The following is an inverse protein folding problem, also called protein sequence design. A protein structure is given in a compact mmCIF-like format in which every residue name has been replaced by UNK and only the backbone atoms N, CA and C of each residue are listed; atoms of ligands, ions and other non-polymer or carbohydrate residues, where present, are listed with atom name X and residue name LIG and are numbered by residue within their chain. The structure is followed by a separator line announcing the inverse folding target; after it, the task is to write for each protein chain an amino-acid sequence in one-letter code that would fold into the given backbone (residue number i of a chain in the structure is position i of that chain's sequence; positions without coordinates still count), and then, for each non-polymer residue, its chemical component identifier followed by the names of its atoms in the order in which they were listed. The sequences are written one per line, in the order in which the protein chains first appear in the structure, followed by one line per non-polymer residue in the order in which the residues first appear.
data_IF_264259761068
#
_entry.id   IF_264259761068
#
_cell.length_a   1.000
_cell.length_b   1.000
_cell.length_c   1.000
_cell.angle_alpha   90.00
_cell.angle_beta   90.00
_cell.angle_gamma   90.00
#
_symmetry.space_group_name_H-M   'P 1'
#
loop_
_entity.id
_entity.type
_entity.pdbx_description
1 polymer ?
#
# COMPACT_ATOMS: atom_id res chain seq x y z
N UNK A 1 -17.29 3.05 5.16
CA UNK A 1 -17.81 2.19 4.57
C UNK A 1 -16.45 1.77 3.17
N UNK A 2 -16.49 0.54 2.51
CA UNK A 2 -15.67 0.63 1.15
C UNK A 2 -16.17 0.89 0.25
N UNK A 3 -17.32 1.59 0.23
CA UNK A 3 -17.88 2.72 -1.02
C UNK A 3 -17.57 4.12 -0.78
N UNK A 4 -17.16 4.52 0.14
CA UNK A 4 -17.30 5.64 0.41
C UNK A 4 -15.62 5.94 0.08
N UNK A 5 -14.76 5.50 0.65
CA UNK A 5 -13.36 4.79 0.53
C UNK A 5 -13.61 4.95 -1.23
N UNK A 6 -14.01 3.76 -1.95
CA UNK A 6 -13.92 3.88 -3.17
C UNK A 6 -14.41 5.62 -4.06
N UNK A 7 -15.23 6.15 -3.40
CA UNK A 7 -16.00 7.44 -3.98
C UNK A 7 -14.77 8.49 -3.61
N UNK A 8 -14.18 8.07 -2.66
CA UNK A 8 -13.27 9.50 -2.19
C UNK A 8 -12.12 9.65 -2.93
N UNK A 9 -12.14 10.86 -3.35
CA UNK A 9 -10.58 11.53 -4.00
C UNK A 9 -9.04 11.18 -3.17
N UNK A 10 -8.60 9.93 -3.18
CA UNK A 10 -7.56 9.85 -1.82
C UNK A 10 -6.02 9.99 -2.67
N UNK A 11 -4.98 10.82 -2.00
CA UNK A 11 -4.16 10.58 -2.17
C UNK A 11 -3.20 9.01 -2.12
N UNK A 12 -2.73 9.05 -3.80
CA UNK A 12 -2.17 7.51 -4.23
C UNK A 12 -1.40 7.18 -4.82
N UNK A 13 -0.10 6.09 -4.63
CA UNK A 13 0.43 5.81 -5.04
C UNK A 13 0.63 6.11 -6.75
N UNK A 14 1.58 6.12 -7.21
CA UNK A 14 2.13 6.39 -9.12
C UNK A 14 1.16 4.76 -9.20
N UNK A 15 0.90 4.49 -10.51
CA UNK A 15 0.73 3.81 -11.41
C UNK A 15 1.70 2.53 -11.50
N UNK A 16 0.96 1.58 -11.53
CA UNK A 16 1.87 0.18 -11.20
C UNK A 16 2.62 -0.03 -10.02
N UNK A 17 2.79 0.85 -9.00
CA UNK A 17 2.76 0.54 -7.74
C UNK A 17 1.80 -0.40 -7.08
N UNK A 18 2.93 -1.90 -5.72
CA UNK A 18 2.25 -2.68 -5.69
C UNK A 18 1.36 -2.17 -4.37
N UNK A 19 1.50 -0.94 -3.89
CA UNK A 19 0.37 -0.80 -2.96
C UNK A 19 -0.92 -0.04 -3.45
N UNK A 20 -0.71 0.49 -4.79
CA UNK A 20 -2.06 0.81 -5.50
C UNK A 20 -3.02 -0.16 -6.13
N UNK A 21 -1.81 -1.37 -6.76
CA UNK A 21 -2.63 -2.55 -7.11
C UNK A 21 -3.36 -2.92 -5.87
N UNK A 22 -2.88 -3.33 -5.02
CA UNK A 22 -3.62 -3.93 -3.48
C UNK A 22 -4.64 -2.81 -3.25
N UNK A 23 -4.44 -1.86 -3.50
CA UNK A 23 -5.76 -1.47 -3.23
C UNK A 23 -7.47 -1.21 -4.33
N UNK A 24 -6.59 -1.24 -5.06
CA UNK A 24 -7.44 -1.93 -6.27
C UNK A 24 -8.00 -2.81 -6.31
N UNK A 25 -7.02 -3.81 -6.00
CA UNK A 25 -7.50 -5.37 -6.01
C UNK A 25 -8.70 -5.41 -4.71
N UNK A 26 -8.40 -4.88 -3.91
CA UNK A 26 -9.24 -4.97 -2.62
C UNK A 26 -10.72 -4.28 -2.61
N UNK A 27 -10.92 -3.12 -3.30
CA UNK A 27 -11.98 -2.51 -3.79
C UNK A 27 -12.39 -3.74 -5.35
N UNK A 28 -12.21 -3.80 -5.71
CA UNK A 28 -13.05 -4.80 -6.87
C UNK A 28 -13.01 -5.97 -6.53
N UNK A 29 -12.71 -6.54 -5.67
CA UNK A 29 -13.10 -7.69 -4.82
C UNK A 29 -15.06 -7.62 -4.17
N UNK A 30 -15.15 -6.50 -3.68
CA UNK A 30 -16.27 -6.02 -3.56
C UNK A 30 -16.96 -5.27 -4.94
N UNK A 31 -16.45 -5.23 -5.96
CA UNK A 31 -17.49 -4.81 -6.85
C UNK A 31 -17.46 -3.36 -7.20
N UNK A 32 -16.32 -2.30 -6.55
CA UNK A 32 -16.00 -1.33 -6.46
C UNK A 32 -14.86 -0.80 -7.13
N UNK A 33 -14.60 0.33 -7.68
CA UNK A 33 -13.64 1.38 -8.53
C UNK A 33 -13.62 2.07 -7.67
N UNK A 34 -11.97 2.31 -7.77
CA UNK A 34 -11.40 3.98 -7.11
C UNK A 34 -11.85 5.21 -7.63
N UNK A 35 -12.61 6.26 -7.49
CA UNK A 35 -12.42 7.61 -8.03
C UNK A 35 -10.71 8.08 -8.44
N UNK A 36 -11.05 8.90 -9.87
CA UNK A 36 -9.81 9.33 -10.19
C UNK A 36 -8.82 10.15 -8.66
N UNK A 37 -7.41 9.76 -8.21
CA UNK A 37 -6.71 10.13 -7.18
C UNK A 37 -6.35 11.57 -6.95
N UNK A 38 -7.00 12.50 -5.75
CA UNK A 38 -6.34 13.85 -5.29
C UNK A 38 -4.67 13.69 -6.45
N UNK A 39 -4.20 13.28 -5.36
CA UNK A 39 -2.55 13.41 -6.22
C UNK A 39 -2.04 12.20 -5.96
N UNK A 40 -0.98 11.83 -7.14
CA UNK A 40 -0.70 10.89 -7.78
C UNK A 40 1.09 11.16 -7.31
N UNK A 41 1.88 10.06 -6.64
CA UNK A 41 2.93 10.24 -6.14
C UNK A 41 3.71 9.30 -5.94
N UNK A 42 4.89 9.03 -6.51
CA UNK A 42 6.29 8.05 -6.72
C UNK A 42 6.70 7.76 -5.36
N UNK A 43 6.64 7.81 -4.54
CA UNK A 43 6.77 6.70 -3.32
C UNK A 43 5.88 7.09 -2.00
N UNK A 44 5.99 5.87 -0.99
CA UNK A 44 5.50 6.05 0.29
C UNK A 44 5.61 7.00 1.08
N UNK A 45 6.84 7.72 1.06
CA UNK A 45 7.43 8.60 1.63
C UNK A 45 6.92 9.79 1.12
N UNK A 46 6.51 9.98 0.15
CA UNK A 46 6.07 11.38 -0.91
C UNK A 46 4.80 11.58 -0.10
N UNK A 47 3.64 10.15 -0.45
CA UNK A 47 2.49 10.17 0.40
C UNK A 47 2.18 10.41 1.35
N UNK A 48 3.22 9.85 2.32
CA UNK A 48 3.07 10.33 3.95
C UNK A 48 2.75 12.07 4.19
N UNK A 49 4.25 11.98 3.47
CA UNK A 49 4.37 13.47 4.14
C UNK A 49 3.07 14.22 3.64
N UNK A 50 2.51 14.25 2.84
CA UNK A 50 1.54 15.05 1.79
C UNK A 50 0.50 14.56 2.76
N UNK A 51 0.23 13.29 3.16
CA UNK A 51 -1.02 13.33 4.34
C UNK A 51 -1.26 14.09 5.63
N UNK A 52 0.45 13.64 5.98
CA UNK A 52 0.81 14.52 7.49
C UNK A 52 0.78 16.21 7.13
N UNK A 53 1.00 16.74 6.06
CA UNK A 53 0.89 18.13 5.90
C UNK A 53 -0.36 18.33 5.39
N UNK A 54 -1.45 17.51 5.78
CA UNK A 54 -3.15 17.65 5.50
C UNK A 54 -3.60 18.05 3.91
N UNK A 55 -2.75 17.60 3.08
CA UNK A 55 -3.29 17.37 1.53
C UNK A 55 -4.04 16.77 1.14
N UNK A 56 -4.87 15.56 2.15
CA UNK A 56 -5.98 14.15 2.12
C UNK A 56 -5.65 13.12 2.41
N UNK A 57 -6.63 12.49 2.42
CA UNK A 57 -6.71 10.89 3.08
C UNK A 57 -5.93 9.93 2.03
N UNK A 58 -5.17 8.81 2.50
CA UNK A 58 -4.29 7.97 1.95
C UNK A 58 -4.63 6.71 1.77
N UNK A 59 -4.89 5.50 0.89
CA UNK A 59 -4.59 4.13 1.06
C UNK A 59 -2.72 3.82 1.07
N UNK A 60 -2.58 3.67 2.21
CA UNK A 60 -1.03 3.11 2.01
C UNK A 60 -0.53 2.12 3.02
N UNK A 61 0.69 1.96 2.68
CA UNK A 61 1.29 0.44 3.64
C UNK A 61 1.43 0.74 4.93
N UNK A 62 0.95 0.44 5.97
CA UNK A 62 1.02 0.57 7.53
C UNK A 62 2.25 0.76 8.19
N UNK A 63 3.25 0.07 7.20
CA UNK A 63 5.04 -0.17 7.30
C UNK A 63 5.42 1.53 7.23
N UNK A 64 5.23 2.00 6.30
CA UNK A 64 5.58 3.64 6.19
C UNK A 64 5.22 4.76 6.71
N UNK A 65 3.79 4.84 7.68
CA UNK A 65 3.18 5.34 8.54
C UNK A 65 3.11 4.72 10.14
N UNK A 66 3.64 3.77 10.47
CA UNK A 66 3.74 2.97 12.00
C UNK A 66 4.15 4.39 12.70
N UNK A 67 5.21 5.08 12.36
CA UNK A 67 5.94 6.08 13.33
C UNK A 67 4.67 7.02 13.43
N UNK A 68 4.11 7.18 12.64
CA UNK A 68 3.22 8.68 12.48
C UNK A 68 1.53 8.01 13.23
N UNK A 69 1.53 6.87 13.74
CA UNK A 69 0.09 6.34 13.77
C UNK A 69 0.78 5.97 15.71
N UNK A 70 2.19 6.02 15.84
CA UNK A 70 2.51 5.84 17.48
C UNK A 70 2.62 6.96 18.46
N UNK A 71 2.84 7.93 17.13
CA UNK A 71 3.23 9.61 17.69
C UNK A 71 1.69 10.28 17.70
N UNK A 72 0.63 9.38 17.29
CA UNK A 72 -0.72 10.33 16.75
C UNK A 72 -0.28 11.36 15.54
N UNK A 73 0.70 11.67 15.29
CA UNK A 73 0.64 12.54 13.83
C UNK A 73 -0.37 11.95 12.58
N UNK A 74 -0.64 10.98 12.28
CA UNK A 74 -1.48 10.28 11.91
C UNK A 74 -2.61 9.48 12.11
N UNK A 75 -3.68 9.56 11.83
CA UNK A 75 -4.93 8.22 12.30
C UNK A 75 -5.44 7.46 10.90
N UNK A 76 -5.58 6.13 11.92
CA UNK A 76 -6.06 5.25 11.03
C UNK A 76 -7.34 5.03 10.88
N UNK A 77 -8.31 4.92 9.49
CA UNK A 77 -9.55 4.95 9.36
C UNK A 77 -9.87 3.28 9.23
N UNK A 78 -10.42 2.88 10.51
CA UNK A 78 -10.97 1.44 10.16
C UNK A 78 -12.10 1.34 8.89
N UNK A 79 -11.67 0.05 8.01
CA UNK A 79 -12.91 0.04 6.93
C UNK A 79 -13.43 -1.24 7.24
N UNK A 80 -14.59 -1.17 7.50
CA UNK A 80 -15.66 -2.58 7.95
C UNK A 80 -15.65 -3.39 6.20
N UNK A 81 -15.50 -4.49 6.69
CA UNK A 81 -15.61 -5.46 4.98
C UNK A 81 -14.45 -5.57 4.37
N UNK A 82 -13.41 -4.72 4.36
CA UNK A 82 -12.34 -4.67 3.66
C UNK A 82 -10.84 -5.12 3.81
N UNK A 83 -10.23 -5.86 3.07
CA UNK A 83 -9.06 -6.48 3.79
C UNK A 83 -7.70 -6.01 2.42
N UNK A 84 -7.24 -5.27 3.21
CA UNK A 84 -6.17 -4.42 2.06
C UNK A 84 -4.85 -5.30 2.54
N UNK A 85 -4.74 -6.58 1.65
CA UNK A 85 -3.57 -7.40 2.01
C UNK A 85 -2.45 -7.67 0.88
N UNK A 86 -1.34 -7.67 0.49
CA UNK A 86 -0.47 -7.49 -0.32
C UNK A 86 0.15 -9.08 -0.01
N UNK A 87 0.36 -10.09 -0.72
CA UNK A 87 1.67 -10.65 -1.47
C UNK A 87 2.85 -10.18 -1.96
N UNK A 88 3.94 -9.86 -0.69
CA UNK A 88 5.44 -10.00 -1.65
C UNK A 88 5.95 -11.34 -2.45
N UNK A 89 6.31 -11.24 -3.68
CA UNK A 89 6.49 -12.35 -4.28
C UNK A 89 8.55 -11.93 -4.50
N UNK A 90 9.16 -12.69 -4.08
CA UNK A 90 10.67 -13.10 -4.95
C UNK A 90 10.28 -13.81 -6.33
N UNK A 91 10.66 -13.32 -7.31
CA UNK A 91 10.74 -13.86 -8.78
C UNK A 91 12.18 -13.93 -9.23
N UNK A 92 12.68 -14.69 -9.61
CA UNK A 92 13.68 -14.96 -10.29
C UNK A 92 13.26 -16.01 -11.81
N UNK A 93 14.52 -16.41 -12.69
CA UNK A 93 14.03 -16.85 -13.89
C UNK A 93 14.09 -18.40 -13.89
N UNK A 94 13.43 -19.07 -14.43
CA UNK A 94 13.28 -20.43 -14.67
C UNK A 94 14.20 -21.30 -14.79
N UNK A 95 14.83 -22.31 -14.19
CA UNK A 95 15.45 -23.05 -13.98
C UNK A 95 16.83 -22.62 -13.54
N UNK A 96 16.60 -21.48 -12.43
CA UNK A 96 17.51 -20.55 -11.62
C UNK A 96 16.88 -20.68 -10.13
N UNK A 97 18.05 -21.17 -9.48
CA UNK A 97 17.84 -21.26 -8.08
C UNK A 97 18.52 -20.41 -6.97
N UNK A 98 18.23 -18.97 -6.41
CA UNK A 98 19.06 -18.13 -5.67
C UNK A 98 20.03 -18.85 -4.68
N UNK A 99 20.90 -18.23 -4.83
CA UNK A 99 22.64 -18.69 -3.73
C UNK A 99 22.97 -17.69 -3.47
N UNK A 100 24.37 -17.85 -2.24
CA UNK A 100 24.61 -16.77 -1.81
C UNK A 100 23.75 -15.44 -1.17
N UNK A 101 24.27 -14.32 -1.45
CA UNK A 101 23.58 -13.40 -1.30
C UNK A 101 21.57 -12.93 -1.06
N UNK A 102 22.25 -13.40 -2.56
CA UNK A 102 20.30 -13.70 -3.10
C UNK A 102 19.14 -15.01 -2.44
N UNK A 103 19.81 -16.03 -1.93
CA UNK A 103 19.66 -17.34 -1.31
C UNK A 103 19.40 -16.60 0.43
N UNK A 104 20.27 -15.78 0.88
CA UNK A 104 20.25 -15.23 2.46
C UNK A 104 19.23 -14.38 2.51
N UNK A 105 19.00 -13.04 1.38
CA UNK A 105 17.89 -12.22 1.32
C UNK A 105 16.19 -12.86 1.55
N UNK A 106 16.16 -13.86 0.53
CA UNK A 106 15.54 -14.89 0.63
C UNK A 106 14.96 -15.04 2.17
N UNK A 107 15.70 -15.82 3.07
CA UNK A 107 15.77 -16.22 4.25
C UNK A 107 15.65 -15.15 4.97
N UNK A 108 15.67 -13.60 5.11
CA UNK A 108 15.48 -13.08 5.96
C UNK A 108 14.21 -12.03 5.55
N UNK A 109 13.54 -12.06 4.31
CA UNK A 109 12.60 -11.57 4.10
C UNK A 109 11.18 -12.32 4.16
N UNK A 110 11.24 -13.99 4.41
CA UNK A 110 10.57 -14.29 5.01
C UNK A 110 10.12 -14.99 6.20
N UNK A 111 10.89 -13.96 7.14
CA UNK A 111 10.73 -13.79 8.59
C UNK A 111 9.62 -13.36 8.67
N UNK A 112 8.56 -13.91 9.49
CA UNK A 112 7.78 -12.90 9.55
C UNK A 112 8.20 -11.55 10.99
#
# INVERSE_FOLDING_TARGET
PAAEVAATPLISREAGSGTRQAALQAMSAHGLDLVPPLLELGSGTAVRTAVVAGAGPALISELVVAADLATGALAEIPIDGVTLERSLRAVWRTGTTPSGPAAALLTHAHRP
#
